data_IF_821023607053
#
_entry.id   IF_821023607053
#
_cell.length_a   1.000
_cell.length_b   1.000
_cell.length_c   1.000
_cell.angle_alpha   90.00
_cell.angle_beta   90.00
_cell.angle_gamma   90.00
#
_symmetry.space_group_name_H-M   'P 1'
#
loop_
_entity.id
_entity.type
_entity.pdbx_description
1 polymer ?
#
# COMPACT_ATOMS: atom_id res chain seq x y z
N UNK A 1 -10.75 12.50 13.42
CA UNK A 1 -10.84 12.68 12.50
C UNK A 1 -10.87 11.48 11.34
N UNK A 2 -11.70 11.92 10.11
CA UNK A 2 -12.07 10.39 9.28
C UNK A 2 -11.08 10.42 8.70
N UNK A 3 -10.31 9.43 8.46
CA UNK A 3 -9.40 9.18 7.92
C UNK A 3 -10.00 8.56 6.43
N UNK A 4 -9.18 9.15 5.47
CA UNK A 4 -9.81 9.18 3.77
C UNK A 4 -9.66 7.37 3.73
N UNK A 5 -8.56 7.08 4.09
CA UNK A 5 -8.08 5.43 4.34
C UNK A 5 -8.52 4.59 4.99
N UNK A 6 -9.24 2.81 5.07
CA UNK A 6 -8.68 2.00 5.85
C UNK A 6 -8.39 1.08 5.63
N UNK A 7 -7.15 0.52 6.25
CA UNK A 7 -6.52 -0.24 5.93
C UNK A 7 -6.21 -1.77 7.77
N UNK A 8 -5.44 -2.60 7.59
CA UNK A 8 -5.22 -3.16 8.46
C UNK A 8 -3.72 -2.48 9.49
N UNK A 9 -4.16 -2.63 10.22
CA UNK A 9 -3.35 -2.25 11.55
C UNK A 9 -1.83 -2.90 11.55
N UNK A 10 -1.86 -4.17 11.23
CA UNK A 10 -0.70 -5.26 11.51
C UNK A 10 -0.91 -6.22 10.61
N UNK A 11 -0.07 -6.64 10.04
CA UNK A 11 0.24 -7.62 9.19
C UNK A 11 1.55 -8.57 9.08
N UNK A 12 1.29 -9.77 9.31
CA UNK A 12 2.14 -10.65 10.19
C UNK A 12 2.63 -11.53 8.74
N UNK A 13 3.71 -11.40 8.62
CA UNK A 13 4.27 -12.58 7.23
C UNK A 13 5.60 -13.12 7.33
N UNK A 14 5.76 -14.57 7.08
CA UNK A 14 6.94 -15.33 7.31
C UNK A 14 8.13 -14.58 6.54
N UNK A 15 9.09 -15.01 7.27
CA UNK A 15 10.69 -14.37 6.43
C UNK A 15 10.75 -14.81 5.20
N UNK A 16 11.07 -13.63 3.91
CA UNK A 16 11.24 -14.49 2.89
C UNK A 16 9.79 -14.59 2.03
N UNK A 17 8.78 -14.73 3.06
CA UNK A 17 7.31 -14.64 2.36
C UNK A 17 6.98 -13.47 1.54
N UNK A 18 5.80 -13.73 0.82
CA UNK A 18 4.79 -12.73 0.74
C UNK A 18 3.70 -11.79 1.09
N UNK A 19 3.58 -10.59 1.63
CA UNK A 19 2.93 -10.25 2.13
C UNK A 19 1.74 -9.15 1.39
N UNK A 20 0.29 -9.38 1.48
CA UNK A 20 -0.19 -8.67 0.79
C UNK A 20 -1.45 -8.19 1.93
N UNK A 21 -1.23 -6.35 1.40
CA UNK A 21 -2.12 -5.72 2.17
C UNK A 21 -3.12 -4.64 1.80
N UNK A 22 -4.30 -5.10 2.07
CA UNK A 22 -5.43 -4.37 1.52
C UNK A 22 -6.47 -3.31 2.25
N UNK A 23 -6.20 -2.43 1.44
CA UNK A 23 -6.73 -0.70 1.99
C UNK A 23 -7.76 -0.17 1.07
N UNK A 24 -9.28 0.23 2.19
CA UNK A 24 -10.15 0.49 1.30
C UNK A 24 -10.06 2.09 1.43
N UNK A 25 -10.26 2.77 0.63
CA UNK A 25 -10.55 4.04 0.19
C UNK A 25 -12.10 4.76 0.69
N UNK A 26 -12.43 6.05 0.68
CA UNK A 26 -13.89 6.57 0.12
C UNK A 26 -13.77 6.38 -1.12
N UNK A 27 -15.28 6.40 -1.36
CA UNK A 27 -15.71 6.82 -3.00
C UNK A 27 -15.47 7.95 -3.21
N UNK A 28 -15.16 8.38 -4.83
CA UNK A 28 -14.20 9.90 -4.98
C UNK A 28 -12.86 10.00 -5.09
N UNK A 29 -12.30 8.67 -4.68
CA UNK A 29 -10.83 8.90 -4.35
C UNK A 29 -10.35 8.06 -5.61
N UNK A 30 -11.23 7.62 -6.27
CA UNK A 30 -10.81 6.40 -7.28
C UNK A 30 -9.39 6.90 -8.18
N UNK A 31 -9.85 8.12 -8.66
CA UNK A 31 -8.83 8.78 -9.66
C UNK A 31 -7.91 9.13 -9.28
N UNK A 32 -7.47 9.09 -7.97
CA UNK A 32 -6.60 9.93 -7.19
C UNK A 32 -5.24 8.98 -7.18
N UNK A 33 -4.28 8.90 -7.24
CA UNK A 33 -3.05 8.38 -7.26
C UNK A 33 -2.95 7.75 -5.47
N UNK A 34 -2.75 6.80 -5.70
CA UNK A 34 -2.22 5.53 -4.28
C UNK A 34 -0.94 5.44 -4.14
N UNK A 35 -0.44 5.84 -2.91
CA UNK A 35 1.46 6.02 -2.25
C UNK A 35 0.76 4.79 -1.91
N UNK A 36 2.38 4.12 -1.77
CA UNK A 36 2.40 3.20 -0.46
C UNK A 36 4.06 3.47 -0.23
N UNK A 37 4.45 4.04 0.88
CA UNK A 37 5.59 4.28 2.01
C UNK A 37 5.62 4.02 3.14
N UNK A 38 6.92 3.97 3.15
CA UNK A 38 7.19 3.36 4.94
C UNK A 38 6.76 4.61 5.35
N UNK A 39 6.53 4.80 6.71
CA UNK A 39 6.21 5.45 7.80
C UNK A 39 7.63 6.08 8.03
N UNK A 40 8.35 7.09 8.01
CA UNK A 40 9.26 7.66 8.68
C UNK A 40 9.51 8.47 10.01
N UNK A 41 10.31 9.46 10.21
CA UNK A 41 10.10 10.30 11.71
C UNK A 41 8.63 10.92 11.76
N UNK A 42 8.27 11.11 12.49
CA UNK A 42 7.15 11.84 12.53
C UNK A 42 5.85 11.43 11.70
N UNK A 43 5.69 10.17 11.64
CA UNK A 43 4.62 9.50 10.61
C UNK A 43 4.63 10.01 9.03
N UNK A 44 5.78 10.96 8.64
CA UNK A 44 5.78 11.13 7.34
C UNK A 44 6.30 10.27 6.43
N UNK A 45 5.76 10.49 5.10
CA UNK A 45 6.35 9.37 4.10
C UNK A 45 7.24 10.02 3.14
N UNK A 46 8.61 10.10 4.10
CA UNK A 46 9.71 10.47 3.21
C UNK A 46 10.04 9.66 1.92
N UNK A 47 9.96 7.95 1.55
CA UNK A 47 10.07 7.69 0.78
C UNK A 47 9.18 6.55 0.30
N UNK A 48 8.62 7.08 -0.74
CA UNK A 48 7.76 6.34 -1.72
C UNK A 48 8.17 4.88 -2.15
N UNK A 49 7.49 4.04 -2.05
CA UNK A 49 7.74 2.62 -2.23
C UNK A 49 7.10 1.98 -3.56
N UNK A 50 6.18 2.34 -3.93
CA UNK A 50 5.09 1.92 -5.10
C UNK A 50 4.47 3.25 -5.19
N UNK A 51 3.82 3.21 -6.62
CA UNK A 51 2.61 4.27 -6.49
C UNK A 51 1.68 4.16 -7.83
N UNK A 52 0.65 4.12 -7.73
CA UNK A 52 -0.28 3.90 -8.63
C UNK A 52 -0.46 5.51 -9.75
N UNK A 53 -0.61 5.35 -10.92
CA UNK A 53 -1.53 6.39 -11.91
C UNK A 53 -2.60 6.74 -12.01
N UNK A 54 -3.11 6.65 -10.48
CA UNK A 54 -4.88 6.63 -10.06
C UNK A 54 -5.59 5.77 -11.11
N UNK A 55 -4.97 4.57 -11.85
CA UNK A 55 -5.62 3.77 -12.65
C UNK A 55 -5.28 2.23 -11.91
N UNK A 56 -6.51 1.51 -12.23
CA UNK A 56 -6.58 0.11 -11.81
C UNK A 56 -5.01 -0.90 -12.46
N UNK A 57 -4.38 -0.33 -13.15
CA UNK A 57 -2.81 -0.91 -13.56
C UNK A 57 -1.85 -0.81 -12.09
N UNK A 58 -2.22 -2.49 -12.26
CA UNK A 58 -1.28 -3.09 -10.94
C UNK A 58 0.45 -2.10 -11.37
N UNK A 59 1.11 -1.19 -10.52
CA UNK A 59 2.17 -1.07 -10.71
C UNK A 59 3.36 -1.77 -10.00
N UNK A 60 4.27 -2.68 -10.57
CA UNK A 60 5.57 -3.15 -9.75
C UNK A 60 6.82 -2.23 -9.52
N UNK A 61 7.26 -2.06 -8.53
CA UNK A 61 8.14 -0.94 -8.19
C UNK A 61 8.78 -2.08 -7.12
N UNK A 62 10.24 -2.95 -8.24
CA UNK A 62 11.27 -3.72 -7.35
C UNK A 62 10.36 -4.70 -6.88
N UNK A 63 10.50 -4.84 -5.58
CA UNK A 63 10.04 -6.09 -4.55
C UNK A 63 8.40 -5.64 -4.31
N UNK A 64 8.02 -4.56 -4.55
CA UNK A 64 6.72 -3.88 -4.30
C UNK A 64 5.53 -3.97 -5.38
N UNK A 65 4.50 -4.13 -5.43
CA UNK A 65 3.35 -4.38 -6.11
C UNK A 65 2.49 -3.25 -5.61
N UNK A 66 1.63 -2.30 -6.25
CA UNK A 66 0.78 -1.39 -6.25
C UNK A 66 -0.56 -1.62 -6.98
N UNK A 67 -1.92 -2.28 -6.82
CA UNK A 67 -3.30 -2.37 -7.63
C UNK A 67 -4.21 -1.70 -7.45
N UNK A 68 -4.87 -0.77 -7.47
CA UNK A 68 -5.85 -0.37 -7.38
C UNK A 68 -6.99 -1.05 -8.19
N UNK A 69 -8.05 -1.17 -7.06
CA UNK A 69 -9.67 -1.75 -7.79
C UNK A 69 -10.37 -0.54 -7.56
N UNK A 70 -10.91 0.31 -8.58
CA UNK A 70 -12.10 1.08 -8.28
C UNK A 70 -13.58 0.61 -7.87
N UNK A 71 -13.45 -0.59 -8.25
CA UNK A 71 -14.92 -1.44 -7.66
C UNK A 71 -15.21 -1.82 -6.49
N UNK A 72 -13.90 -1.86 -5.81
CA UNK A 72 -14.30 -2.50 -4.60
C UNK A 72 -14.04 -1.13 -4.00
N UNK A 73 -13.76 0.36 -4.33
CA UNK A 73 -12.60 1.02 -3.21
C UNK A 73 -11.66 0.84 -2.32
N UNK A 74 -10.75 -0.34 -3.46
CA UNK A 74 -9.67 -0.87 -2.58
C UNK A 74 -8.27 -1.12 -2.99
N UNK A 75 -7.30 -0.19 -2.87
CA UNK A 75 -6.12 -0.29 -3.25
C UNK A 75 -5.19 -1.95 -2.24
N UNK A 76 -4.29 -2.80 -3.16
CA UNK A 76 -3.55 -3.52 -2.70
C UNK A 76 -2.53 -3.94 -2.51
N UNK A 77 -1.19 -4.00 -1.65
CA UNK A 77 0.16 -3.82 -2.08
C UNK A 77 0.51 -5.20 -1.61
N UNK A 78 1.44 -5.80 -2.51
CA UNK A 78 1.89 -6.73 -2.21
C UNK A 78 3.29 -6.58 -2.06
N UNK A 79 3.98 -7.05 -0.89
CA UNK A 79 5.19 -7.20 -0.57
C UNK A 79 5.75 -8.40 -0.79
N UNK A 80 6.98 -8.73 -1.56
CA UNK A 80 7.55 -9.90 -1.83
C UNK A 80 8.56 -10.36 -0.81
N UNK A 81 9.27 -11.11 -0.50
CA UNK A 81 10.30 -11.41 0.06
C UNK A 81 10.73 -10.32 1.65
N UNK A 82 9.45 -10.80 2.17
CA UNK A 82 9.40 -9.79 3.63
C UNK A 82 10.98 -10.27 3.99
N UNK A 83 11.78 -8.87 4.54
CA UNK A 83 12.72 -8.85 5.82
C UNK A 83 12.34 -8.68 6.79
N UNK A 84 13.08 -9.22 8.15
CA UNK A 84 12.93 -8.62 9.25
C UNK A 84 13.22 -6.88 9.60
N UNK A 85 14.21 -6.27 8.45
CA UNK A 85 13.93 -4.93 8.35
C UNK A 85 13.33 -3.69 7.61
N UNK A 86 11.95 -5.02 7.30
CA UNK A 86 10.44 -3.96 7.00
C UNK A 86 9.96 -4.08 8.10
N UNK A 87 9.52 -4.36 9.19
CA UNK A 87 9.31 -4.25 10.24
C UNK A 87 9.35 -2.72 11.09
N UNK A 88 8.27 -2.42 11.26
CA UNK A 88 7.87 -0.77 11.74
C UNK A 88 6.39 -0.29 11.68
#
# INVERSE_FOLDING_TARGET
GVWAVTGPAQVTCEQGGSLAVSCSYKPGYEVYPKYWCRPGFLWFCFTYIAQTNGSEVTVMQGRVSIGDNHTAHSFTVMLGGVTPGDTG
#
